data_IF_936824535202
#
_entry.id   IF_936824535202
#
_cell.length_a   1.000
_cell.length_b   1.000
_cell.length_c   1.000
_cell.angle_alpha   90.00
_cell.angle_beta   90.00
_cell.angle_gamma   90.00
#
_symmetry.space_group_name_H-M   'P 1'
#
loop_
_entity.id
_entity.type
_entity.pdbx_description
1 polymer ?
#
# COMPACT_ATOMS: atom_id res chain seq x y z
N UNK A 1 -5.70 -8.79 -44.51
CA UNK A 1 -6.67 -8.16 -44.04
C UNK A 1 -7.19 -9.14 -42.85
N UNK A 2 -7.41 -8.84 -41.63
CA UNK A 2 -7.56 -10.22 -40.57
C UNK A 2 -7.58 -11.10 -40.39
N UNK A 3 -7.19 -11.44 -38.87
CA UNK A 3 -6.99 -10.61 -38.24
C UNK A 3 -6.92 -11.78 -36.71
N UNK A 4 -6.32 -11.51 -35.31
CA UNK A 4 -6.77 -11.51 -34.17
C UNK A 4 -5.46 -12.62 -33.61
N UNK A 5 -4.65 -12.64 -33.20
CA UNK A 5 -3.51 -13.23 -32.16
C UNK A 5 -4.78 -13.12 -30.93
N UNK A 6 -5.44 -14.94 -30.39
CA UNK A 6 -5.99 -15.10 -29.23
C UNK A 6 -5.15 -15.62 -28.11
N UNK A 7 -3.90 -14.50 -27.65
CA UNK A 7 -3.36 -15.10 -26.46
C UNK A 7 -4.58 -15.16 -25.44
N UNK A 8 -5.00 -16.12 -25.19
CA UNK A 8 -5.97 -16.96 -23.87
C UNK A 8 -4.85 -17.22 -23.16
N UNK A 9 -4.81 -15.70 -22.37
CA UNK A 9 -4.33 -16.01 -20.62
C UNK A 9 -5.15 -16.23 -19.82
N UNK A 10 -5.20 -17.52 -19.03
CA UNK A 10 -5.72 -18.05 -18.53
C UNK A 10 -5.51 -17.28 -17.44
N UNK A 11 -6.27 -16.66 -16.34
CA UNK A 11 -5.89 -16.16 -15.23
C UNK A 11 -5.72 -17.41 -14.50
N UNK A 12 -4.90 -18.04 -13.77
CA UNK A 12 -4.73 -18.64 -13.04
C UNK A 12 -5.48 -18.04 -11.76
N UNK A 13 -6.75 -18.42 -11.38
CA UNK A 13 -6.69 -18.25 -9.79
C UNK A 13 -5.48 -18.62 -8.84
N UNK A 14 -4.67 -18.09 -8.92
CA UNK A 14 -3.48 -18.27 -7.99
C UNK A 14 -4.42 -18.76 -6.29
N UNK A 15 -4.80 -19.91 -5.77
CA UNK A 15 -5.35 -19.77 -4.34
C UNK A 15 -4.26 -19.62 -3.13
N UNK A 16 -4.52 -18.58 -2.35
CA UNK A 16 -3.55 -18.18 -1.45
C UNK A 16 -2.27 -17.67 -1.60
N UNK A 17 -2.12 -16.68 -1.72
CA UNK A 17 -1.13 -16.14 -1.20
C UNK A 17 -1.05 -15.58 0.10
N UNK A 18 -1.07 -16.42 1.09
CA UNK A 18 -1.47 -16.26 2.66
C UNK A 18 -1.26 -14.76 3.44
N UNK A 19 -0.46 -14.30 2.84
CA UNK A 19 0.51 -12.86 3.15
C UNK A 19 0.81 -12.25 2.10
N UNK A 20 0.21 -10.93 1.99
CA UNK A 20 0.44 -9.83 0.87
C UNK A 20 1.64 -9.17 0.95
N UNK A 21 2.41 -9.17 0.74
CA UNK A 21 3.75 -8.93 0.73
C UNK A 21 4.31 -7.81 -0.74
N UNK A 22 5.18 -6.96 -0.43
CA UNK A 22 5.70 -6.08 -1.95
C UNK A 22 7.20 -6.59 -2.01
N UNK A 23 7.52 -6.91 -3.15
CA UNK A 23 8.86 -7.53 -3.16
C UNK A 23 9.33 -6.43 -4.27
N UNK A 24 10.11 -5.02 -4.40
CA UNK A 24 10.49 -4.42 -5.24
C UNK A 24 11.20 -4.67 -6.30
N UNK A 25 11.86 -5.66 -6.08
CA UNK A 25 13.30 -6.11 -6.50
C UNK A 25 13.27 -7.23 -6.83
N UNK A 26 12.18 -7.84 -6.86
CA UNK A 26 11.58 -9.33 -6.95
C UNK A 26 11.87 -10.36 -5.94
N UNK A 27 11.93 -11.64 -5.98
CA UNK A 27 12.18 -13.02 -5.43
C UNK A 27 13.20 -12.72 -3.86
N UNK A 28 14.75 -12.66 -4.43
CA UNK A 28 15.75 -12.49 -3.65
C UNK A 28 16.07 -11.08 -3.14
N UNK A 29 15.35 -9.83 -3.41
CA UNK A 29 15.39 -8.78 -3.07
C UNK A 29 14.60 -8.98 -1.56
N UNK A 30 14.90 -7.25 -1.20
CA UNK A 30 13.79 -6.61 -0.28
C UNK A 30 12.57 -6.67 -0.37
N UNK A 31 11.81 -7.68 0.90
CA UNK A 31 10.52 -7.81 0.68
C UNK A 31 9.69 -6.55 1.43
N UNK A 32 8.99 -6.33 1.96
CA UNK A 32 8.02 -5.53 3.13
C UNK A 32 6.81 -6.40 3.06
N UNK A 33 6.49 -6.89 4.54
CA UNK A 33 5.65 -7.36 4.42
C UNK A 33 4.68 -6.92 5.42
N UNK A 34 3.30 -6.81 5.36
CA UNK A 34 2.05 -6.79 6.00
C UNK A 34 2.47 -5.95 7.06
N UNK A 35 3.21 -6.98 8.14
CA UNK A 35 3.57 -6.31 9.39
C UNK A 35 4.85 -5.16 9.40
N UNK A 36 5.63 -5.19 8.56
CA UNK A 36 6.59 -4.26 8.38
C UNK A 36 6.48 -2.90 7.61
N UNK A 37 5.13 -3.22 6.83
CA UNK A 37 4.85 -1.49 6.43
C UNK A 37 4.63 -0.70 7.34
N UNK A 38 3.54 -0.58 8.67
CA UNK A 38 4.27 0.22 9.58
C UNK A 38 5.29 0.79 9.65
N UNK A 39 6.42 0.47 10.26
CA UNK A 39 7.43 0.90 10.25
C UNK A 39 8.50 1.06 9.38
N UNK A 40 8.65 0.42 7.93
CA UNK A 40 8.76 1.49 7.11
C UNK A 40 8.38 2.94 6.39
N UNK A 41 7.04 3.29 6.67
CA UNK A 41 6.18 3.89 6.46
C UNK A 41 6.73 5.25 7.62
N UNK A 42 6.73 5.16 9.14
CA UNK A 42 6.88 5.18 10.20
C UNK A 42 8.75 6.23 10.04
N UNK A 43 9.35 5.43 9.18
CA UNK A 43 10.48 5.73 9.14
C UNK A 43 10.55 6.70 8.07
N UNK A 44 10.07 5.92 6.81
CA UNK A 44 10.05 7.74 5.74
C UNK A 44 9.79 9.00 6.36
N UNK A 45 8.62 9.08 7.02
CA UNK A 45 7.84 9.86 7.88
C UNK A 45 9.05 10.56 8.69
N UNK A 46 9.36 10.12 9.16
CA UNK A 46 10.10 11.03 10.41
C UNK A 46 12.01 11.40 9.38
N UNK A 47 12.00 11.22 8.15
CA UNK A 47 12.87 11.65 7.43
C UNK A 47 12.55 12.77 6.40
N UNK A 48 10.91 12.97 6.48
CA UNK A 48 10.82 14.60 5.63
C UNK A 48 11.15 15.57 6.29
N UNK A 49 11.12 16.56 5.63
CA UNK A 49 12.32 17.52 5.82
C UNK A 49 11.12 18.59 6.71
N UNK A 50 10.56 19.01 8.06
CA UNK A 50 9.24 19.55 8.51
C UNK A 50 9.81 20.62 9.49
N UNK A 51 9.32 21.96 9.26
CA UNK A 51 9.75 22.78 10.45
C UNK A 51 9.07 22.53 11.42
N UNK A 52 9.52 22.33 12.98
CA UNK A 52 9.07 21.97 14.02
C UNK A 52 8.17 22.26 14.41
N UNK A 53 7.13 23.35 14.17
CA UNK A 53 5.90 24.15 15.00
C UNK A 53 4.70 22.95 14.37
N UNK A 54 4.84 21.69 13.53
CA UNK A 54 3.62 20.70 13.31
C UNK A 54 4.07 19.41 13.26
N UNK A 55 3.51 18.13 14.21
CA UNK A 55 3.50 16.78 14.07
C UNK A 55 3.44 16.38 12.42
N UNK A 56 4.14 15.82 12.02
CA UNK A 56 3.69 14.95 10.81
C UNK A 56 3.10 13.87 11.12
N UNK A 57 1.91 13.40 10.48
CA UNK A 57 1.00 13.00 10.85
C UNK A 57 0.10 11.98 9.47
N UNK A 58 0.35 10.83 9.61
CA UNK A 58 -0.58 9.94 8.90
C UNK A 58 -2.02 10.20 9.62
N UNK A 59 -2.71 10.58 8.28
CA UNK A 59 -4.28 10.43 8.63
C UNK A 59 -5.01 9.21 8.29
N UNK A 60 -6.11 8.69 9.06
CA UNK A 60 -6.78 7.27 8.83
C UNK A 60 -8.12 7.28 8.74
N UNK A 61 -8.59 6.58 7.72
CA UNK A 61 -10.36 7.35 7.59
C UNK A 61 -10.87 5.59 7.54
N UNK A 62 -11.82 4.82 8.38
CA UNK A 62 -11.88 3.61 8.78
C UNK A 62 -13.31 3.47 7.92
N UNK A 63 -13.64 2.77 7.13
CA UNK A 63 -14.92 2.87 6.43
C UNK A 63 -15.45 1.48 6.66
N UNK A 64 -16.74 1.17 7.38
CA UNK A 64 -17.52 -0.06 7.11
C UNK A 64 -18.43 -0.25 6.15
N UNK A 65 -17.71 -1.53 5.24
CA UNK A 65 -18.64 -1.92 4.13
C UNK A 65 -19.25 -3.33 4.33
N UNK A 66 -20.19 -3.36 3.01
CA UNK A 66 -21.12 -4.84 3.79
C UNK A 66 -20.60 -6.06 4.25
N UNK A 67 -19.00 -5.78 3.44
CA UNK A 67 -18.50 -7.55 3.48
C UNK A 67 -16.94 -7.53 4.48
N UNK A 68 -16.91 -6.47 5.17
CA UNK A 68 -15.76 -6.34 6.29
C UNK A 68 -15.18 -4.77 6.12
N UNK A 69 -14.48 -4.03 5.81
CA UNK A 69 -13.72 -3.03 6.38
C UNK A 69 -12.45 -2.06 5.48
N UNK A 70 -12.85 -1.29 4.76
CA UNK A 70 -11.70 -0.33 3.67
C UNK A 70 -11.49 0.52 4.63
N UNK A 71 -9.86 0.78 4.64
CA UNK A 71 -9.14 1.77 5.28
C UNK A 71 -8.80 2.72 4.24
N UNK A 72 -9.01 4.48 4.67
CA UNK A 72 -8.38 5.24 3.76
C UNK A 72 -7.55 5.97 3.92
N UNK A 73 -6.44 6.42 3.80
CA UNK A 73 -5.01 6.77 3.84
C UNK A 73 -4.43 7.94 3.53
N UNK A 74 -4.23 9.17 3.84
CA UNK A 74 -3.51 10.17 3.60
C UNK A 74 -2.25 10.62 4.18
N UNK A 75 -1.26 10.81 3.41
CA UNK A 75 -0.01 10.79 3.62
C UNK A 75 0.48 12.70 4.41
N UNK A 76 1.19 12.74 5.45
CA UNK A 76 1.66 14.62 5.68
C UNK A 76 1.74 15.04 4.22
N UNK A 77 1.66 16.42 4.41
CA UNK A 77 1.94 17.69 3.51
C UNK A 77 2.78 17.47 2.35
N UNK A 78 4.20 17.29 3.06
CA UNK A 78 5.85 16.82 2.83
C UNK A 78 5.67 15.70 1.57
N UNK A 79 5.10 14.80 1.82
CA UNK A 79 5.08 13.66 0.82
C UNK A 79 4.74 13.71 0.01
N UNK A 80 5.10 13.29 -1.70
CA UNK A 80 4.50 13.56 -2.66
C UNK A 80 3.19 12.54 -3.14
N UNK A 81 2.77 11.80 -2.18
CA UNK A 81 1.46 11.01 -2.36
C UNK A 81 0.68 12.01 -1.63
N UNK A 82 -0.09 13.09 -2.43
CA UNK A 82 -1.28 13.61 -1.81
C UNK A 82 -2.87 13.19 -1.83
N UNK A 83 -2.76 12.36 -2.87
CA UNK A 83 -3.81 11.52 -3.35
C UNK A 83 -4.26 10.65 -2.38
N UNK A 84 -5.60 10.35 -1.85
CA UNK A 84 -6.40 9.51 -0.85
C UNK A 84 -5.87 7.80 -1.01
N UNK A 85 -5.12 7.62 -0.86
CA UNK A 85 -4.52 6.10 -0.92
C UNK A 85 -5.83 5.37 0.13
N UNK A 86 -6.71 4.21 -1.26
CA UNK A 86 -7.69 3.72 -0.64
C UNK A 86 -7.38 2.55 -0.65
N UNK A 87 -6.89 1.71 0.76
CA UNK A 87 -6.61 0.54 0.76
C UNK A 87 -8.00 -1.03 0.30
N UNK A 88 -7.47 -2.03 0.27
CA UNK A 88 -8.14 -2.93 -0.47
C UNK A 88 -9.25 -3.61 1.24
N UNK A 89 -10.22 -4.66 0.45
CA UNK A 89 -11.68 -4.75 1.46
C UNK A 89 -10.68 -6.23 2.52
N UNK A 90 -10.88 -5.76 4.06
CA UNK A 90 -10.82 -6.73 4.42
C UNK A 90 -11.57 -7.37 5.44
N UNK A 91 -11.32 -8.25 6.38
CA UNK A 91 -12.17 -9.02 7.28
C UNK A 91 -12.29 -8.13 8.74
N UNK A 92 -11.42 -7.66 9.17
CA UNK A 92 -11.02 -6.88 10.33
C UNK A 92 -10.33 -5.26 10.16
N UNK A 93 -10.78 -3.96 10.57
CA UNK A 93 -9.68 -3.02 10.62
C UNK A 93 -8.22 -3.26 10.79
N UNK A 94 -7.69 -4.07 11.56
CA UNK A 94 -6.28 -4.31 11.63
C UNK A 94 -5.91 -4.60 10.48
N UNK A 95 -6.10 -5.76 10.08
CA UNK A 95 -5.95 -6.28 8.65
C UNK A 95 -6.18 -4.75 7.47
N UNK A 96 -7.27 -4.55 7.64
CA UNK A 96 -7.42 -3.10 6.09
C UNK A 96 -6.34 -1.96 6.42
N UNK A 97 -5.91 -1.66 8.20
CA UNK A 97 -4.86 -0.55 7.98
C UNK A 97 -3.76 -1.31 7.57
N UNK A 98 -3.29 -2.04 7.30
CA UNK A 98 -1.71 -2.74 7.64
C UNK A 98 -2.23 -3.26 5.71
N UNK A 99 -2.87 -3.71 5.08
CA UNK A 99 -3.32 -3.57 3.72
C UNK A 99 -3.03 -2.39 3.12
N UNK A 100 -3.45 -1.00 3.69
CA UNK A 100 -3.44 0.36 3.08
C UNK A 100 -2.20 0.66 3.16
N UNK A 101 -1.18 0.56 4.82
CA UNK A 101 -0.14 0.89 4.74
C UNK A 101 0.64 0.06 3.33
N UNK A 102 0.87 -1.33 3.24
CA UNK A 102 1.44 -1.57 2.42
C UNK A 102 1.05 -1.32 1.00
N UNK A 103 0.14 -1.20 0.61
CA UNK A 103 -0.23 -0.03 -0.47
C UNK A 103 0.82 1.25 -0.25
N UNK A 104 0.87 2.04 0.74
CA UNK A 104 1.46 3.27 0.43
C UNK A 104 2.71 2.72 0.36
N UNK A 105 3.48 1.94 1.03
CA UNK A 105 4.65 1.23 0.66
C UNK A 105 5.24 1.62 -0.48
N UNK A 106 4.15 0.95 -1.16
CA UNK A 106 4.33 0.87 -2.99
C UNK A 106 4.07 1.39 -3.69
N UNK A 107 3.19 2.55 -3.09
CA UNK A 107 3.05 4.09 -3.96
C UNK A 107 4.41 5.21 -3.56
N UNK A 108 5.06 4.96 -2.62
CA UNK A 108 6.12 5.70 -2.06
C UNK A 108 7.35 5.03 -3.00
N UNK A 109 7.65 3.77 -3.53
CA UNK A 109 8.48 3.12 -3.91
C UNK A 109 8.39 3.61 -5.51
N UNK A 110 7.05 3.10 -5.73
CA UNK A 110 7.11 3.99 -7.35
C UNK A 110 7.33 5.53 -7.66
N UNK A 111 7.30 6.13 -6.56
CA UNK A 111 7.47 7.39 -6.65
C UNK A 111 9.08 8.04 -6.37
N UNK A 112 9.74 7.09 -5.94
CA UNK A 112 11.33 7.03 -6.15
C UNK A 112 12.11 7.25 -4.93
N UNK A 113 11.10 7.42 -3.64
CA UNK A 113 11.17 7.85 -1.88
C UNK A 113 11.79 6.43 -1.36
N UNK A 114 11.93 5.57 -1.99
CA UNK A 114 12.94 4.19 -1.50
C UNK A 114 13.90 3.48 -2.41
#
# INVERSE_FOLDING_TARGET
MVGQAKGRLTWAINNQVSNPSYMPYGIDGPRITITGASSVLMRYVSLLKTDTSYPLKILYSVHKEFCGYRVHMLMPPPSPLQDIIKGPLASTRKMATQLVRLEACKLLHNAGEF
#
